data_IF_016953172936
#
_entry.id   IF_016953172936
#
_cell.length_a   1.000
_cell.length_b   1.000
_cell.length_c   1.000
_cell.angle_alpha   90.00
_cell.angle_beta   90.00
_cell.angle_gamma   90.00
#
_symmetry.space_group_name_H-M   'P 1'
#
loop_
_entity.id
_entity.type
_entity.pdbx_description
1 polymer ?
#
# COMPACT_ATOMS: atom_id res chain seq x y z
N UNK A 1 -2.13 6.45 -4.25
CA UNK A 1 -1.61 7.85 -4.36
C UNK A 1 -0.64 8.28 -3.06
N UNK A 2 0.63 8.97 -3.83
CA UNK A 2 1.77 8.77 -3.08
C UNK A 2 2.03 9.28 -1.56
N UNK A 3 0.57 10.37 -1.34
CA UNK A 3 0.43 10.92 -0.05
C UNK A 3 0.24 10.30 0.77
N UNK A 4 -0.73 9.21 0.60
CA UNK A 4 -1.05 7.83 1.18
C UNK A 4 0.08 7.06 2.28
N UNK A 5 0.62 6.91 1.13
CA UNK A 5 2.18 5.93 1.66
C UNK A 5 3.42 6.39 2.25
N UNK A 6 2.87 7.93 2.15
CA UNK A 6 4.07 8.85 2.76
C UNK A 6 3.49 9.09 3.88
N UNK A 7 2.07 8.76 4.49
CA UNK A 7 2.13 8.88 6.07
C UNK A 7 2.51 7.68 7.01
N UNK A 8 3.07 6.66 6.00
CA UNK A 8 3.96 5.79 6.69
C UNK A 8 5.57 6.28 6.70
N UNK A 9 5.89 7.18 6.36
CA UNK A 9 7.11 7.32 5.98
C UNK A 9 7.92 8.57 7.36
N UNK A 10 8.53 7.82 7.56
CA UNK A 10 9.63 8.54 9.11
C UNK A 10 10.93 8.73 8.24
N UNK A 11 11.50 10.46 8.66
CA UNK A 11 12.77 10.78 8.22
C UNK A 11 13.74 10.26 8.50
N UNK A 12 14.92 9.67 7.67
CA UNK A 12 16.02 9.26 7.88
C UNK A 12 17.18 9.47 9.22
N UNK A 13 17.46 8.74 9.57
CA UNK A 13 18.21 9.16 10.92
C UNK A 13 18.96 10.24 10.72
N UNK A 14 19.27 10.47 12.05
CA UNK A 14 20.18 11.98 12.13
C UNK A 14 21.63 11.17 11.93
N UNK A 15 22.53 11.75 11.36
CA UNK A 15 24.31 10.82 11.18
C UNK A 15 24.34 10.28 9.48
N UNK A 16 23.21 9.87 8.52
CA UNK A 16 23.42 9.64 7.43
C UNK A 16 23.63 10.44 6.11
N UNK A 17 24.11 10.14 4.78
CA UNK A 17 24.32 11.15 3.92
C UNK A 17 22.80 11.93 3.35
N UNK A 18 21.77 11.36 3.85
CA UNK A 18 20.33 11.23 3.50
C UNK A 18 19.40 11.91 4.69
N UNK A 19 20.17 12.15 5.67
CA UNK A 19 19.79 12.87 7.11
C UNK A 19 18.14 13.57 6.51
N UNK A 20 17.46 13.67 7.41
CA UNK A 20 15.59 14.04 7.49
C UNK A 20 15.15 13.99 5.58
N UNK A 21 15.44 13.54 4.68
CA UNK A 21 14.43 12.91 3.73
C UNK A 21 13.61 11.67 4.14
N UNK A 22 12.58 11.34 3.76
CA UNK A 22 12.02 10.39 3.29
C UNK A 22 12.48 9.28 2.42
N UNK A 23 12.12 8.10 2.74
CA UNK A 23 12.09 6.80 2.24
C UNK A 23 10.54 6.27 1.06
N UNK A 24 10.78 6.23 0.38
CA UNK A 24 9.21 5.64 -0.50
C UNK A 24 9.67 4.29 -1.59
N UNK A 25 9.16 2.99 -1.29
CA UNK A 25 9.26 1.98 -2.42
C UNK A 25 8.27 2.56 -3.73
N UNK A 26 8.49 2.51 -4.93
CA UNK A 26 7.93 2.55 -6.12
C UNK A 26 7.68 0.98 -6.70
N UNK A 27 6.65 0.23 -6.12
CA UNK A 27 6.93 -0.87 -6.16
C UNK A 27 5.45 -1.88 -7.38
N UNK A 28 6.23 -2.05 -8.29
CA UNK A 28 5.39 -3.51 -9.42
C UNK A 28 4.77 -4.42 -8.62
N UNK A 29 3.68 -4.60 -8.82
CA UNK A 29 2.70 -5.37 -8.34
C UNK A 29 2.00 -6.39 -9.01
N UNK A 30 1.75 -7.85 -8.36
CA UNK A 30 0.95 -8.91 -9.52
C UNK A 30 -0.16 -8.80 -8.91
N UNK A 31 -1.22 -8.16 -9.28
CA UNK A 31 -2.67 -8.31 -8.39
C UNK A 31 -3.33 -10.22 -8.50
N UNK A 32 -3.35 -10.31 -9.96
CA UNK A 32 -3.82 -11.29 -10.64
C UNK A 32 -5.62 -11.09 -10.17
N UNK A 33 -6.40 -11.81 -9.99
CA UNK A 33 -7.54 -12.08 -9.76
C UNK A 33 -8.10 -11.52 -8.35
N UNK A 34 -7.90 -10.05 -8.49
CA UNK A 34 -8.53 -9.39 -7.04
C UNK A 34 -10.10 -9.61 -6.17
N UNK A 35 -9.78 -9.29 -5.05
CA UNK A 35 -11.30 -9.86 -4.68
C UNK A 35 -11.70 -8.18 -4.01
N UNK A 36 -12.48 -7.74 -4.46
CA UNK A 36 -13.07 -6.10 -4.47
C UNK A 36 -13.72 -5.88 -3.41
N UNK A 37 -13.22 -5.47 -2.45
CA UNK A 37 -13.98 -4.89 -1.21
C UNK A 37 -14.14 -3.23 -1.35
N UNK A 38 -15.64 -2.91 -1.11
CA UNK A 38 -16.11 -1.53 -1.09
C UNK A 38 -16.87 -1.28 0.24
N UNK A 39 -16.65 -2.07 0.83
CA UNK A 39 -17.55 -1.62 2.34
C UNK A 39 -16.14 -1.49 3.13
N UNK A 40 -16.50 -0.82 4.88
CA UNK A 40 -16.24 -0.82 5.59
C UNK A 40 -15.65 -1.73 6.73
N UNK A 41 -16.92 -2.53 6.51
CA UNK A 41 -16.41 -3.98 7.76
C UNK A 41 -15.50 -5.18 6.72
N UNK A 42 -14.41 -4.64 7.35
CA UNK A 42 -13.59 -5.99 7.06
C UNK A 42 -13.20 -7.24 7.86
N UNK A 43 -13.86 -8.16 7.48
CA UNK A 43 -13.44 -9.38 8.27
C UNK A 43 -11.91 -9.68 7.91
N UNK A 44 -10.80 -9.40 8.48
CA UNK A 44 -9.15 -10.02 7.83
C UNK A 44 -9.06 -10.97 7.65
N UNK A 45 -9.82 -12.29 8.83
CA UNK A 45 -9.17 -13.75 8.64
C UNK A 45 -10.12 -13.99 7.74
N UNK A 46 -11.31 -14.04 7.14
CA UNK A 46 -12.31 -14.23 6.14
C UNK A 46 -11.34 -13.94 4.92
N UNK A 47 -10.53 -12.76 4.75
CA UNK A 47 -9.95 -12.09 3.20
C UNK A 47 -8.99 -12.89 3.44
N UNK A 48 -7.96 -13.22 4.24
CA UNK A 48 -7.02 -13.57 4.09
C UNK A 48 -7.28 -15.54 3.47
N UNK A 49 -8.43 -15.69 4.09
CA UNK A 49 -8.90 -17.17 3.63
C UNK A 49 -9.29 -17.46 2.48
N UNK A 50 -9.92 -16.20 1.58
CA UNK A 50 -10.29 -16.31 0.62
C UNK A 50 -9.10 -15.97 -0.61
N UNK A 51 -7.88 -15.74 -0.02
CA UNK A 51 -6.97 -16.00 -0.87
C UNK A 51 -5.87 -16.58 -0.51
N UNK A 52 -5.84 -17.18 0.29
CA UNK A 52 -4.50 -18.85 0.64
C UNK A 52 -5.32 -19.72 -0.05
N UNK A 53 -7.04 -20.12 0.30
CA UNK A 53 -8.03 -20.99 0.49
C UNK A 53 -9.15 -21.00 -1.13
N UNK A 54 -8.73 -19.68 -1.34
CA UNK A 54 -9.91 -18.96 -2.28
C UNK A 54 -9.60 -18.74 -3.82
N UNK A 55 -10.35 -18.51 -4.58
CA UNK A 55 -9.88 -18.12 -6.09
C UNK A 55 -8.97 -16.86 -6.46
N UNK A 56 -8.69 -16.33 -5.20
CA UNK A 56 -8.22 -14.55 -5.32
C UNK A 56 -6.81 -14.76 -5.22
N UNK A 57 -6.36 -13.42 -5.46
CA UNK A 57 -4.72 -13.77 -5.71
C UNK A 57 -4.20 -12.59 -4.65
N UNK A 58 -5.26 -11.08 -4.22
CA UNK A 58 -5.31 -10.13 -3.73
C UNK A 58 -6.47 -9.85 -2.90
N UNK A 59 -6.21 -8.30 -2.41
CA UNK A 59 -7.31 -7.80 -2.26
C UNK A 59 -7.53 -6.37 -2.38
N UNK A 60 -8.39 -5.78 -3.39
CA UNK A 60 -8.73 -4.48 -3.57
C UNK A 60 -9.84 -3.74 -2.87
N UNK A 61 -8.98 -2.97 -1.90
CA UNK A 61 -10.39 -2.01 -1.72
C UNK A 61 -10.88 -0.51 -2.28
N UNK A 62 -11.41 -0.52 -2.76
CA UNK A 62 -11.92 0.65 -3.29
C UNK A 62 -13.40 1.25 -2.98
N UNK A 63 -12.47 2.23 -1.63
CA UNK A 63 -13.62 2.45 -0.42
C UNK A 63 -13.67 4.12 -1.43
N UNK A 64 -13.22 4.17 -2.89
CA UNK A 64 -13.23 5.39 -3.30
C UNK A 64 -14.24 5.77 -4.20
N UNK A 65 -15.29 4.57 -4.91
CA UNK A 65 -16.30 4.89 -5.53
C UNK A 65 -17.34 4.88 -4.51
N UNK A 66 -17.33 3.99 -2.95
CA UNK A 66 -18.40 3.75 -2.16
C UNK A 66 -18.36 4.84 -1.46
N UNK A 67 -17.63 5.17 -0.59
CA UNK A 67 -17.47 5.86 0.63
C UNK A 67 -16.83 7.31 0.33
N UNK A 68 -16.40 7.79 -1.12
CA UNK A 68 -15.47 9.19 -0.91
C UNK A 68 -14.71 9.17 -0.72
N UNK A 69 -14.00 7.98 -0.31
CA UNK A 69 -12.47 7.41 0.73
C UNK A 69 -11.17 8.12 -0.48
N UNK A 70 -10.45 8.98 0.08
CA UNK A 70 -9.62 9.86 -1.31
C UNK A 70 -8.55 8.63 -1.75
N UNK A 71 -8.00 7.61 -0.94
CA UNK A 71 -7.61 6.26 -1.76
C UNK A 71 -8.07 4.88 -1.83
N UNK A 72 -7.44 4.19 -2.81
CA UNK A 72 -7.83 2.86 -3.02
C UNK A 72 -6.37 2.14 -2.26
N UNK A 73 -6.53 0.55 -1.73
CA UNK A 73 -5.54 0.17 -0.65
C UNK A 73 -5.52 -1.02 -1.66
N UNK A 74 -4.39 -1.96 -1.69
CA UNK A 74 -4.10 -3.07 -2.00
C UNK A 74 -3.25 -4.00 -1.32
N UNK A 75 -3.66 -4.86 -1.12
CA UNK A 75 -3.15 -5.69 -0.10
C UNK A 75 -2.90 -7.16 -1.01
N UNK A 76 -1.33 -7.75 -1.28
CA UNK A 76 -1.02 -8.82 -1.39
C UNK A 76 -0.37 -9.94 -0.49
N UNK A 77 -0.85 -10.86 -0.66
CA UNK A 77 -0.12 -11.68 0.77
C UNK A 77 0.93 -12.99 0.50
N UNK A 78 1.65 -12.52 -0.75
CA UNK A 78 2.84 -13.37 -1.46
C UNK A 78 3.75 -12.43 -1.90
N UNK A 79 5.40 -12.50 -1.29
CA UNK A 79 6.32 -11.87 -1.68
C UNK A 79 6.65 -12.26 -2.64
N UNK A 80 6.41 -12.87 -3.84
CA UNK A 80 6.85 -12.68 -5.10
C UNK A 80 6.04 -12.24 -6.00
N UNK A 81 4.94 -11.71 -5.51
CA UNK A 81 3.73 -10.68 -6.30
C UNK A 81 4.24 -9.37 -6.22
N UNK A 82 5.46 -8.80 -5.59
CA UNK A 82 6.18 -8.04 -5.48
C UNK A 82 7.53 -7.54 -5.72
N UNK A 83 7.50 -6.11 -6.92
CA UNK A 83 9.04 -5.82 -7.02
C UNK A 83 9.54 -4.61 -7.16
N UNK A 84 10.38 -4.38 -6.17
CA UNK A 84 10.56 -2.81 -5.93
C UNK A 84 11.25 -2.61 -6.92
N UNK A 85 10.61 -1.48 -7.78
CA UNK A 85 11.15 -0.98 -8.75
C UNK A 85 12.11 0.16 -8.77
N UNK A 86 11.72 1.36 -7.85
CA UNK A 86 12.27 2.13 -7.64
C UNK A 86 12.69 2.51 -5.95
N UNK A 87 13.62 3.01 -5.53
CA UNK A 87 13.64 3.50 -4.02
C UNK A 87 13.84 5.26 -4.07
N UNK A 88 12.96 6.04 -3.82
CA UNK A 88 12.46 7.44 -4.03
C UNK A 88 12.76 8.42 -2.35
N UNK A 89 13.80 8.73 -2.52
CA UNK A 89 14.24 9.61 -1.72
C UNK A 89 13.57 11.18 -2.07
N UNK A 90 12.73 11.91 -0.87
CA UNK A 90 12.38 13.16 -0.84
C UNK A 90 12.19 13.84 0.09
N UNK A 91 11.73 15.07 0.30
CA UNK A 91 11.26 15.95 1.34
C UNK A 91 9.94 16.08 1.36
N UNK A 92 9.32 16.57 2.66
CA UNK A 92 8.70 17.65 2.41
C UNK A 92 8.57 18.88 2.73
N UNK A 93 7.76 19.62 1.41
CA UNK A 93 7.99 20.82 1.22
C UNK A 93 6.70 21.50 2.50
N UNK A 94 5.84 21.03 2.89
CA UNK A 94 4.82 21.02 3.81
C UNK A 94 4.47 20.70 5.24
N UNK A 95 4.30 20.99 6.15
CA UNK A 95 4.16 20.45 7.44
C UNK A 95 3.19 19.82 7.62
N UNK A 96 2.60 18.80 7.87
CA UNK A 96 1.39 18.27 8.22
C UNK A 96 0.28 19.21 9.31
#
# INVERSE_FOLDING_TARGET
>A
MVTKSDEYADPLPEGEEEEGLHAMLVVRCVGGRANVIETNEIDKDQLKKEVFDGPYHSVFGDRVKTLGKPYREIIVYDKDQIYPEYLVLYERLFKK
#
